data_IF_157537127822
#
_entry.id   IF_157537127822
#
_cell.length_a   1.000
_cell.length_b   1.000
_cell.length_c   1.000
_cell.angle_alpha   90.00
_cell.angle_beta   90.00
_cell.angle_gamma   90.00
#
_symmetry.space_group_name_H-M   'P 1'
#
loop_
_entity.id
_entity.type
_entity.pdbx_description
1 polymer ?
#
# COMPACT_ATOMS: atom_id res chain seq x y z
N UNK A 1 -15.27 7.12 -9.66
CA UNK A 1 -14.18 5.78 -9.70
C UNK A 1 -12.78 5.96 -10.46
N UNK A 2 -12.58 6.02 -11.66
CA UNK A 2 -11.50 7.23 -12.29
C UNK A 2 -10.99 7.49 -11.62
N UNK A 3 -11.15 8.76 -11.19
CA UNK A 3 -10.31 10.08 -10.27
C UNK A 3 -9.80 9.60 -8.84
N UNK A 4 -10.44 8.49 -7.95
CA UNK A 4 -10.28 7.48 -6.86
C UNK A 4 -9.20 6.84 -7.21
N UNK A 5 -9.32 6.20 -7.72
CA UNK A 5 -8.01 5.18 -8.27
C UNK A 5 -7.12 5.72 -8.58
N UNK A 6 -6.69 7.15 -9.63
CA UNK A 6 -5.48 7.76 -10.00
C UNK A 6 -5.50 8.22 -8.32
N UNK A 7 -5.64 9.03 -8.04
CA UNK A 7 -5.65 9.20 -6.12
C UNK A 7 -4.63 8.71 -5.29
N UNK A 8 -5.85 7.31 -5.80
CA UNK A 8 -4.82 5.85 -4.89
C UNK A 8 -3.89 5.66 -5.56
N UNK A 9 -3.49 5.42 -6.37
CA UNK A 9 -2.04 4.85 -7.07
C UNK A 9 -1.22 5.95 -6.71
N UNK A 10 -1.30 7.15 -6.85
CA UNK A 10 -0.64 8.43 -6.95
C UNK A 10 0.22 8.34 -5.15
N UNK A 11 -1.07 8.19 -4.76
CA UNK A 11 -0.40 7.76 -2.85
C UNK A 11 0.42 6.83 -2.45
N UNK A 12 -0.17 5.29 -3.40
CA UNK A 12 1.08 4.06 -3.31
C UNK A 12 2.29 4.62 -3.83
N UNK A 13 2.22 5.94 -4.82
CA UNK A 13 3.90 5.74 -5.12
C UNK A 13 4.23 7.10 -4.37
N UNK A 14 4.21 7.61 -3.83
CA UNK A 14 4.36 8.99 -2.80
C UNK A 14 4.97 7.75 -1.58
N UNK A 15 4.04 6.73 -1.16
CA UNK A 15 4.06 6.02 -0.18
C UNK A 15 5.50 5.13 -0.28
N UNK A 16 5.42 4.33 -1.37
CA UNK A 16 6.93 3.48 -1.99
C UNK A 16 7.97 4.17 -1.91
N UNK A 17 8.20 5.66 -2.27
CA UNK A 17 8.96 6.43 -2.55
C UNK A 17 9.64 6.67 -1.02
N UNK A 18 8.51 7.20 0.05
CA UNK A 18 8.93 7.33 1.18
C UNK A 18 9.28 6.19 2.48
N UNK A 19 8.55 4.91 1.79
CA UNK A 19 9.42 4.10 2.22
C UNK A 19 10.72 3.75 1.58
N UNK A 20 11.68 3.48 0.30
CA UNK A 20 12.64 3.32 -0.06
C UNK A 20 13.70 4.65 0.56
N UNK A 21 13.08 5.86 0.74
CA UNK A 21 14.10 6.84 1.47
C UNK A 21 14.25 6.48 2.77
N UNK A 22 13.29 6.13 3.72
CA UNK A 22 13.65 5.18 5.06
C UNK A 22 14.56 4.01 4.85
N UNK A 23 14.40 3.18 4.20
CA UNK A 23 14.81 2.02 3.93
C UNK A 23 16.82 2.64 4.02
N UNK A 24 16.65 3.60 2.77
CA UNK A 24 18.25 4.33 2.64
C UNK A 24 18.68 4.87 4.25
N UNK A 25 18.19 5.67 4.99
CA UNK A 25 17.90 5.99 6.39
C UNK A 25 18.54 5.32 7.31
N UNK A 26 17.90 3.91 7.07
CA UNK A 26 18.32 3.14 8.02
C UNK A 26 19.48 2.17 8.03
N UNK A 27 19.70 2.05 6.40
CA UNK A 27 20.92 1.48 6.20
C UNK A 27 21.92 2.68 6.20
N UNK A 28 22.31 3.84 6.06
CA UNK A 28 23.14 4.58 6.16
C UNK A 28 23.27 4.92 7.71
N UNK A 29 22.18 4.70 8.98
CA UNK A 29 22.14 4.53 9.97
C UNK A 29 23.13 3.51 10.41
N UNK A 30 23.24 2.02 9.97
CA UNK A 30 23.83 0.27 9.88
C UNK A 30 25.41 1.15 10.02
N UNK A 31 25.59 1.25 8.85
CA UNK A 31 26.68 1.74 8.72
C UNK A 31 27.34 2.87 9.55
N UNK A 32 26.77 3.63 10.15
CA UNK A 32 27.55 4.45 11.05
C UNK A 32 27.60 3.66 12.63
N UNK A 33 26.58 3.15 12.67
CA UNK A 33 26.43 2.37 14.04
C UNK A 33 27.89 1.45 13.80
N UNK A 34 28.12 0.56 12.69
CA UNK A 34 29.06 -0.13 12.59
C UNK A 34 30.69 1.10 12.79
N UNK A 35 30.56 1.52 11.88
CA UNK A 35 31.78 2.01 12.16
C UNK A 35 32.07 3.06 13.64
N UNK A 36 31.50 3.52 14.49
CA UNK A 36 31.20 4.35 15.11
C UNK A 36 31.80 3.08 16.58
N UNK A 37 31.77 1.68 16.24
CA UNK A 37 31.80 0.85 17.63
C UNK A 37 32.76 0.40 16.84
N UNK A 38 33.57 0.25 15.39
CA UNK A 38 34.88 0.28 15.27
C UNK A 38 36.08 0.99 16.02
N UNK A 39 35.43 2.31 16.08
CA UNK A 39 36.61 2.93 16.41
C UNK A 39 36.39 3.49 17.75
N UNK A 40 35.04 3.08 18.44
CA UNK A 40 35.33 2.91 20.18
C UNK A 40 36.21 1.59 20.29
N UNK A 41 36.14 0.46 19.55
CA UNK A 41 36.58 -0.66 19.88
C UNK A 41 38.38 -0.37 19.77
N UNK A 42 38.75 0.59 18.67
CA UNK A 42 40.26 1.15 18.61
C UNK A 42 40.98 1.82 19.82
N UNK A 43 40.24 2.61 20.47
CA UNK A 43 40.15 3.89 21.22
C UNK A 43 40.23 2.88 22.44
N UNK A 44 39.35 2.46 23.02
CA UNK A 44 39.43 1.57 24.04
C UNK A 44 40.82 0.68 24.01
N UNK A 45 41.06 -0.13 23.11
CA UNK A 45 42.76 -1.06 23.06
C UNK A 45 43.79 0.17 23.20
N UNK A 46 43.52 1.16 22.48
CA UNK A 46 44.73 2.63 22.46
C UNK A 46 44.79 2.85 23.87
N UNK A 47 43.61 2.92 24.73
CA UNK A 47 43.67 3.46 26.63
C UNK A 47 43.85 2.40 27.25
N UNK A 48 44.28 0.83 26.97
CA UNK A 48 44.75 -0.12 27.68
C UNK A 48 45.99 -0.34 27.92
N UNK A 49 46.74 0.05 26.53
CA UNK A 49 48.06 0.28 26.48
C UNK A 49 49.05 1.00 27.31
N UNK A 50 50.07 0.09 28.27
CA UNK A 50 50.50 0.89 29.38
C UNK A 50 51.54 2.18 28.70
N UNK A 51 51.72 3.31 29.27
CA UNK A 51 52.15 4.21 29.06
C UNK A 51 53.55 4.03 28.96
N UNK A 52 54.57 4.53 27.57
CA UNK A 52 55.71 4.90 27.84
C UNK A 52 56.52 5.72 28.49
N UNK A 53 57.91 6.13 28.78
CA UNK A 53 57.88 7.36 29.26
C UNK A 53 57.83 8.56 28.08
N UNK A 54 57.47 8.48 26.80
CA UNK A 54 57.58 9.67 26.08
C UNK A 54 56.15 9.80 25.55
N UNK A 55 55.25 9.22 26.07
CA UNK A 55 53.62 9.08 26.24
C UNK A 55 52.99 10.58 26.47
N UNK A 56 52.58 11.35 25.63
CA UNK A 56 52.20 12.93 26.38
C UNK A 56 50.71 12.58 27.74
N UNK A 57 51.14 13.08 28.35
CA UNK A 57 50.34 13.14 29.78
C UNK A 57 49.13 13.17 29.77
N UNK A 58 48.29 13.64 28.61
CA UNK A 58 46.73 13.96 28.67
C UNK A 58 46.35 13.08 27.18
N UNK A 59 46.84 12.10 26.99
CA UNK A 59 46.17 11.01 26.36
C UNK A 59 45.03 10.20 26.48
N UNK A 60 45.42 9.79 27.74
CA UNK A 60 43.89 8.75 28.30
C UNK A 60 43.23 10.00 28.85
N UNK A 61 42.59 11.01 29.25
CA UNK A 61 41.60 11.92 29.40
C UNK A 61 40.92 12.23 28.48
N UNK A 62 41.86 12.73 27.30
CA UNK A 62 41.51 13.22 25.75
C UNK A 62 40.78 12.05 25.26
N UNK A 63 41.03 10.84 25.35
CA UNK A 63 40.75 9.61 25.20
C UNK A 63 39.53 8.86 25.61
N UNK A 64 39.46 9.20 26.90
CA UNK A 64 38.49 8.85 27.28
C UNK A 64 37.00 9.91 27.28
N UNK A 65 37.14 11.38 27.55
CA UNK A 65 36.40 12.21 26.41
C UNK A 65 35.62 11.65 25.19
N UNK A 66 36.42 11.48 24.25
CA UNK A 66 36.26 11.30 23.34
C UNK A 66 35.83 9.43 23.38
N UNK A 67 35.48 8.58 23.93
CA UNK A 67 35.16 7.56 23.76
C UNK A 67 33.68 7.99 24.20
N UNK A 68 33.35 8.33 25.69
CA UNK A 68 32.14 8.91 25.87
C UNK A 68 31.34 9.89 25.18
N UNK A 69 31.76 10.50 24.48
CA UNK A 69 30.92 11.50 22.74
C UNK A 69 30.11 10.06 21.87
N UNK A 70 31.13 9.17 21.66
CA UNK A 70 31.49 8.52 20.68
C UNK A 70 30.60 7.34 21.41
N UNK A 71 30.24 7.09 22.43
CA UNK A 71 28.84 6.10 23.05
C UNK A 71 28.14 6.72 22.92
N UNK A 72 27.98 7.73 23.36
CA UNK A 72 26.64 8.27 23.22
C UNK A 72 26.28 8.97 21.99
N UNK A 73 26.90 9.17 21.07
CA UNK A 73 26.41 9.11 19.64
C UNK A 73 26.21 7.93 18.68
N UNK A 74 26.60 6.65 19.34
CA UNK A 74 26.04 6.01 19.08
C UNK A 74 24.90 5.06 19.56
N UNK A 75 24.85 5.24 21.14
CA UNK A 75 23.37 5.28 21.79
C UNK A 75 22.06 5.85 21.03
N UNK A 76 22.74 7.10 20.55
CA UNK A 76 21.52 7.75 19.93
C UNK A 76 21.18 7.42 18.67
N UNK A 77 22.62 7.23 17.95
CA UNK A 77 22.38 6.08 16.59
C UNK A 77 21.16 4.97 16.22
N UNK A 78 21.59 4.16 17.73
CA UNK A 78 20.83 2.96 17.54
C UNK A 78 19.13 3.30 18.19
N UNK A 79 18.78 4.18 18.94
CA UNK A 79 18.04 4.46 19.44
C UNK A 79 16.66 5.57 18.00
N UNK A 80 17.47 5.95 17.16
CA UNK A 80 17.00 6.64 15.63
C UNK A 80 17.10 5.65 14.77
N UNK A 81 17.98 4.51 14.63
CA UNK A 81 17.69 3.02 13.70
C UNK A 81 15.96 2.74 14.40
N UNK A 82 16.12 2.03 15.80
CA UNK A 82 14.57 1.59 15.58
C UNK A 82 13.65 2.65 15.84
N UNK A 83 13.66 3.65 15.91
CA UNK A 83 12.90 4.52 15.50
C UNK A 83 12.72 4.48 13.91
N UNK A 84 13.63 4.39 12.90
CA UNK A 84 13.13 4.22 11.68
C UNK A 84 12.45 3.06 11.35
N UNK A 85 13.32 1.68 12.12
CA UNK A 85 12.51 0.46 11.32
C UNK A 85 10.98 0.73 12.06
N UNK A 86 10.73 1.19 13.21
CA UNK A 86 9.18 1.07 13.56
C UNK A 86 8.51 1.79 12.23
N UNK A 87 8.78 2.80 11.91
CA UNK A 87 8.39 3.84 10.31
C UNK A 87 8.52 3.03 9.42
N UNK A 88 9.32 2.18 8.85
CA UNK A 88 9.39 1.52 8.04
C UNK A 88 8.45 0.61 8.14
N UNK A 89 8.33 0.03 9.12
CA UNK A 89 6.89 -0.91 9.40
C UNK A 89 5.61 -0.54 8.90
N UNK A 90 5.26 0.81 9.67
CA UNK A 90 4.10 1.55 9.40
C UNK A 90 3.64 1.88 7.75
N UNK A 91 5.02 2.35 7.70
CA UNK A 91 4.74 2.38 5.85
C UNK A 91 4.53 1.61 4.98
N UNK A 92 5.00 0.08 5.32
CA UNK A 92 4.26 -1.12 4.44
C UNK A 92 3.20 -1.55 5.21
N UNK A 93 3.26 -1.20 6.24
CA UNK A 93 1.18 -1.49 6.45
C UNK A 93 0.17 -0.40 5.73
N UNK A 94 0.35 0.99 5.56
CA UNK A 94 0.19 1.98 5.03
C UNK A 94 -0.12 1.35 3.36
N UNK A 95 1.17 0.83 2.71
CA UNK A 95 1.07 0.63 1.43
C UNK A 95 0.26 -0.68 0.93
N UNK A 96 0.05 -1.72 2.21
CA UNK A 96 -0.80 -2.71 1.77
C UNK A 96 -2.07 -2.21 1.78
N UNK A 97 -2.84 -1.80 2.58
CA UNK A 97 -3.89 -1.10 2.59
C UNK A 97 -4.17 -0.36 1.47
N UNK A 98 -3.55 0.74 1.23
CA UNK A 98 -3.91 0.99 -0.26
C UNK A 98 -3.86 -0.02 -1.12
N UNK A 99 -3.03 -0.80 -1.60
CA UNK A 99 -2.94 -1.81 -2.34
C UNK A 99 -4.78 -2.61 -2.06
N UNK A 100 -5.05 -2.73 -0.88
CA UNK A 100 -6.16 -3.74 -0.57
C UNK A 100 -7.56 -2.92 -1.21
N UNK A 101 -7.61 -1.41 -0.68
CA UNK A 101 -8.75 -0.50 -1.33
C UNK A 101 -8.62 -0.78 -2.85
N UNK A 102 -7.33 -0.59 -3.85
CA UNK A 102 -7.36 -0.93 -5.13
C UNK A 102 -7.95 -2.06 -5.81
N UNK A 103 -7.57 -3.41 -4.42
CA UNK A 103 -7.96 -4.33 -5.39
C UNK A 103 -9.79 -4.23 -5.12
N UNK A 104 -10.03 -4.18 -3.86
CA UNK A 104 -11.95 -3.63 -3.59
C UNK A 104 -12.57 -2.48 -4.62
N UNK A 105 -11.72 -1.72 -5.53
CA UNK A 105 -11.96 -1.11 -6.41
C UNK A 105 -12.50 -1.55 -7.64
N UNK A 106 -10.89 -2.33 -8.18
CA UNK A 106 -10.72 -3.20 -9.17
C UNK A 106 -12.13 -4.14 -9.24
N UNK A 107 -12.49 -5.08 -8.09
CA UNK A 107 -13.64 -6.00 -7.87
C UNK A 107 -15.05 -5.12 -7.88
N UNK A 108 -15.24 -4.02 -7.65
CA UNK A 108 -16.39 -2.98 -7.39
C UNK A 108 -16.48 -2.78 -9.45
N UNK A 109 -15.24 -2.34 -10.06
CA UNK A 109 -15.80 -2.36 -11.22
C UNK A 109 -15.98 -3.25 -12.14
N UNK A 110 -15.60 -4.57 -11.60
CA UNK A 110 -15.67 -6.13 -12.46
C UNK A 110 -17.31 -6.34 -12.22
N UNK A 111 -17.86 -6.15 -10.79
CA UNK A 111 -19.21 -6.69 -10.51
C UNK A 111 -20.26 -5.19 -10.87
N UNK A 112 -19.43 -4.32 -11.35
CA UNK A 112 -20.58 -2.96 -11.92
C UNK A 112 -20.57 -3.24 -13.75
N UNK A 113 -19.78 -4.52 -14.16
CA UNK A 113 -19.84 -3.85 -15.42
C UNK A 113 -20.26 -5.65 -16.07
N UNK A 114 -19.85 -6.72 -14.81
CA UNK A 114 -20.49 -7.54 -15.17
C UNK A 114 -22.24 -7.68 -14.75
N UNK A 115 -22.84 -7.02 -13.90
CA UNK A 115 -24.10 -6.21 -14.46
C UNK A 115 -24.85 -5.80 -15.12
N UNK A 116 -23.61 -5.03 -15.92
CA UNK A 116 -24.50 -4.11 -17.29
C UNK A 116 -24.05 -5.51 -18.30
N UNK A 117 -23.16 -6.44 -18.70
CA UNK A 117 -22.79 -7.47 -19.49
C UNK A 117 -23.63 -8.79 -18.95
N UNK A 118 -24.77 -9.11 -18.20
CA UNK A 118 -25.77 -9.40 -18.08
C UNK A 118 -27.02 -8.55 -19.45
N UNK A 119 -26.34 -8.39 -20.35
CA UNK A 119 -27.60 -8.30 -21.45
C UNK A 119 -28.27 -9.87 -20.96
N UNK A 120 -29.35 -10.30 -20.97
CA UNK A 120 -30.23 -11.43 -20.85
C UNK A 120 -30.06 -11.55 -22.78
N UNK A 121 -29.27 -12.33 -23.31
CA UNK A 121 -29.44 -12.86 -24.00
C UNK A 121 -30.36 -14.08 -23.69
N UNK A 122 -31.99 -13.36 -24.14
CA UNK A 122 -33.05 -13.75 -23.41
C UNK A 122 -34.42 -13.46 -24.52
N UNK A 123 -34.12 -14.56 -25.43
CA UNK A 123 -35.18 -14.26 -26.25
C UNK A 123 -36.79 -13.45 -26.05
N UNK A 124 -36.34 -12.21 -26.16
CA UNK A 124 -37.26 -11.44 -26.39
C UNK A 124 -37.46 -10.81 -27.47
N UNK A 125 -37.10 -11.69 -28.82
CA UNK A 125 -37.79 -11.42 -30.04
C UNK A 125 -39.49 -12.42 -30.02
N UNK A 126 -39.39 -13.13 -29.50
CA UNK A 126 -40.39 -13.93 -29.44
C UNK A 126 -41.62 -12.95 -28.55
N UNK A 127 -41.37 -12.45 -27.47
CA UNK A 127 -42.41 -11.42 -26.88
C UNK A 127 -42.73 -10.60 -27.48
N UNK A 128 -41.71 -10.08 -28.01
CA UNK A 128 -41.62 -9.18 -28.91
C UNK A 128 -42.33 -8.90 -30.48
N UNK A 129 -42.62 -9.82 -30.82
CA UNK A 129 -43.22 -10.45 -31.94
C UNK A 129 -44.86 -10.98 -31.44
N UNK A 130 -44.56 -11.59 -30.42
CA UNK A 130 -46.26 -11.43 -29.61
C UNK A 130 -47.14 -10.44 -29.45
N UNK A 131 -46.88 -9.33 -29.12
CA UNK A 131 -47.32 -8.18 -28.44
C UNK A 131 -47.22 -7.02 -29.51
N UNK A 132 -46.48 -7.04 -30.67
CA UNK A 132 -46.68 -6.22 -31.94
C UNK A 132 -48.04 -7.53 -32.30
N UNK A 133 -48.27 -8.55 -32.81
CA UNK A 133 -49.70 -9.45 -32.70
C UNK A 133 -50.62 -8.94 -32.18
N UNK A 134 -50.20 -8.57 -30.53
CA UNK A 134 -51.73 -8.58 -30.03
C UNK A 134 -52.14 -7.05 -30.15
N UNK A 135 -51.24 -6.28 -30.66
CA UNK A 135 -51.65 -4.46 -30.75
C UNK A 135 -52.45 -5.16 -32.06
N UNK A 136 -52.00 -5.72 -33.13
CA UNK A 136 -52.74 -5.85 -34.66
C UNK A 136 -54.17 -5.84 -34.37
N UNK A 137 -54.45 -6.11 -32.94
CA UNK A 137 -56.09 -6.53 -32.58
C UNK A 137 -56.77 -5.48 -31.67
N UNK A 138 -56.06 -4.23 -31.85
CA UNK A 138 -56.41 -2.93 -31.18
C UNK A 138 -56.41 -1.92 -32.11
N UNK A 139 -57.51 -1.05 -32.64
CA UNK A 139 -59.11 -1.40 -31.60
C UNK A 139 -59.94 -2.17 -32.13
N UNK A 140 -59.43 -2.85 -33.07
CA UNK A 140 -60.20 -3.67 -33.85
C UNK A 140 -61.05 -5.04 -33.13
N UNK A 141 -60.46 -5.51 -32.23
CA UNK A 141 -60.84 -6.49 -31.23
C UNK A 141 -60.23 -6.38 -29.80
N UNK A 142 -60.62 -5.99 -29.13
CA UNK A 142 -60.39 -5.44 -27.69
C UNK A 142 -60.36 -7.03 -27.05
N UNK A 143 -61.01 -7.72 -26.97
CA UNK A 143 -61.08 -9.25 -25.81
C UNK A 143 -60.02 -9.82 -26.88
N UNK A 144 -60.29 -10.18 -27.89
CA UNK A 144 -59.08 -10.84 -28.43
C UNK A 144 -57.70 -10.34 -28.22
N UNK A 145 -57.31 -9.20 -28.08
CA UNK A 145 -56.16 -8.76 -27.39
C UNK A 145 -55.89 -8.92 -26.15
N UNK A 146 -56.82 -8.85 -25.54
CA UNK A 146 -56.82 -9.37 -23.89
C UNK A 146 -56.69 -10.44 -23.36
N UNK A 147 -57.24 -11.90 -24.19
CA UNK A 147 -57.15 -13.16 -24.07
C UNK A 147 -55.57 -13.87 -24.67
N UNK A 148 -55.24 -13.29 -25.77
CA UNK A 148 -53.85 -12.99 -26.21
C UNK A 148 -52.93 -12.99 -25.18
N UNK A 149 -53.07 -11.59 -24.75
CA UNK A 149 -51.83 -11.00 -23.63
C UNK A 149 -52.35 -11.91 -22.29
N UNK A 150 -53.29 -12.10 -21.52
CA UNK A 150 -53.49 -13.32 -20.52
C UNK A 150 -52.65 -14.86 -21.23
N UNK A 151 -53.03 -15.05 -22.42
CA UNK A 151 -51.58 -16.18 -22.68
C UNK A 151 -50.45 -16.33 -22.66
N UNK A 152 -49.99 -14.85 -23.11
CA UNK A 152 -48.43 -14.41 -23.01
C UNK A 152 -48.19 -14.36 -21.87
N UNK A 153 -48.85 -14.15 -20.68
CA UNK A 153 -48.73 -13.66 -19.29
C UNK A 153 -48.74 -15.22 -18.71
N UNK A 154 -49.17 -16.00 -19.10
CA UNK A 154 -49.12 -17.71 -18.49
C UNK A 154 -48.25 -18.44 -18.83
N UNK A 155 -47.55 -17.85 -20.36
CA UNK A 155 -46.85 -18.67 -20.98
C UNK A 155 -45.03 -18.53 -20.70
N UNK A 156 -44.89 -17.17 -19.51
CA UNK A 156 -43.54 -16.01 -18.92
C UNK A 156 -43.72 -16.75 -17.99
#
# INVERSE_FOLDING_TARGET
>A
MEEIRTFLKKLLDESAANLAELERINDDLDIKIKENTRFLDILKKENEEPFSEFSPRNVNYKNGEQIDKLELTTNNQIVEKKNTEIRIDQCKIKIQDIKDMLGKLDSYDNTFSEKRNVIPNNDNSFIKESLDNIISYLPADPIRARIELENLKNNL
#
